data_IF_261399684033
#
_entry.id   IF_261399684033
#
_cell.length_a   1.000
_cell.length_b   1.000
_cell.length_c   1.000
_cell.angle_alpha   90.00
_cell.angle_beta   90.00
_cell.angle_gamma   90.00
#
_symmetry.space_group_name_H-M   'P 1'
#
loop_
_entity.id
_entity.type
_entity.pdbx_description
1 polymer ?
#
# COMPACT_ATOMS: atom_id res chain seq x y z
N UNK A 1 -24.83 -0.43 -22.99
CA UNK A 1 -24.23 -0.82 -21.62
C UNK A 1 -24.40 0.57 -20.42
N UNK A 2 -24.54 0.55 -19.60
CA UNK A 2 -25.22 1.83 -18.93
C UNK A 2 -23.85 2.03 -18.77
N UNK A 3 -23.19 3.23 -18.57
CA UNK A 3 -22.40 4.32 -19.02
C UNK A 3 -21.47 4.68 -17.24
N UNK A 4 -20.60 3.81 -16.75
CA UNK A 4 -20.36 4.86 -15.69
C UNK A 4 -19.98 6.13 -15.85
N UNK A 5 -19.88 7.62 -15.06
CA UNK A 5 -19.98 8.44 -15.43
C UNK A 5 -18.36 8.78 -16.60
N UNK A 6 -18.44 9.65 -17.58
CA UNK A 6 -17.26 10.36 -18.11
C UNK A 6 -17.26 11.27 -16.87
N UNK A 7 -15.65 11.38 -16.39
CA UNK A 7 -15.13 12.24 -15.43
C UNK A 7 -15.22 13.35 -15.89
N UNK A 8 -16.69 14.33 -15.74
CA UNK A 8 -16.97 15.37 -15.76
C UNK A 8 -17.67 16.36 -14.47
N UNK A 9 -16.34 16.49 -13.75
CA UNK A 9 -16.78 17.47 -12.72
C UNK A 9 -16.96 19.03 -13.26
N UNK A 10 -17.79 19.73 -14.01
CA UNK A 10 -18.31 20.72 -14.43
C UNK A 10 -19.03 21.40 -13.62
N UNK A 11 -19.34 22.16 -12.69
CA UNK A 11 -19.89 23.25 -11.87
C UNK A 11 -21.31 23.43 -12.90
N UNK A 12 -22.87 23.23 -12.21
CA UNK A 12 -22.86 23.86 -10.81
C UNK A 12 -24.26 23.93 -11.10
N UNK A 13 -25.18 23.37 -9.54
CA UNK A 13 -26.30 24.19 -9.24
C UNK A 13 -26.33 23.61 -7.55
N UNK A 14 -26.74 24.29 -7.03
CA UNK A 14 -26.46 24.21 -5.41
C UNK A 14 -28.09 24.25 -4.97
N UNK A 15 -28.61 23.43 -4.87
CA UNK A 15 -29.84 22.90 -3.64
C UNK A 15 -29.82 22.57 -2.75
N UNK A 16 -30.25 23.46 -1.89
CA UNK A 16 -30.33 23.16 -0.35
C UNK A 16 -30.86 21.35 0.18
N UNK A 17 -30.02 20.83 0.95
CA UNK A 17 -30.30 20.13 2.16
C UNK A 17 -29.28 20.09 3.04
N UNK A 18 -30.54 20.34 4.23
CA UNK A 18 -29.37 20.57 5.55
C UNK A 18 -28.69 19.74 6.08
N UNK A 19 -27.93 20.47 7.11
CA UNK A 19 -27.24 19.63 8.36
C UNK A 19 -27.55 18.76 9.18
N UNK A 20 -26.00 18.04 8.75
CA UNK A 20 -25.70 16.82 10.03
C UNK A 20 -24.30 16.60 10.20
N UNK A 21 -23.93 17.42 9.45
CA UNK A 21 -21.64 17.42 10.22
C UNK A 21 -21.64 19.01 10.50
N UNK A 22 -21.51 19.51 11.85
CA UNK A 22 -21.14 20.73 12.27
C UNK A 22 -20.06 20.60 13.64
N UNK A 23 -18.78 20.39 13.62
CA UNK A 23 -18.22 21.09 15.18
C UNK A 23 -17.70 19.67 15.40
N UNK A 24 -16.31 19.54 15.38
CA UNK A 24 -15.28 19.69 16.38
C UNK A 24 -13.50 20.28 15.57
N UNK A 25 -13.39 21.37 16.08
CA UNK A 25 -11.87 21.70 15.95
C UNK A 25 -11.35 22.34 17.24
N UNK A 26 -10.46 21.74 17.38
CA UNK A 26 -9.62 22.08 18.75
C UNK A 26 -8.70 23.78 19.04
N UNK A 27 -8.98 24.29 20.24
CA UNK A 27 -8.43 25.72 20.30
C UNK A 27 -7.04 25.34 20.76
N UNK A 28 -6.09 25.83 19.47
CA UNK A 28 -4.89 27.07 19.82
C UNK A 28 -3.75 27.01 21.32
N UNK A 29 -2.62 26.67 20.65
CA UNK A 29 -1.80 27.20 20.99
C UNK A 29 -0.69 27.90 20.62
N UNK A 30 -0.21 29.17 20.28
CA UNK A 30 0.65 30.08 20.27
C UNK A 30 1.98 30.19 20.94
N UNK A 31 3.13 29.45 20.72
CA UNK A 31 4.36 29.82 21.66
C UNK A 31 5.33 31.12 21.11
N UNK A 32 5.76 32.08 21.51
CA UNK A 32 6.46 32.93 21.31
C UNK A 32 7.78 32.82 22.25
N UNK A 33 9.04 32.93 21.92
CA UNK A 33 10.45 33.16 22.74
C UNK A 33 10.85 32.09 23.44
N UNK A 34 12.24 32.30 23.38
CA UNK A 34 13.40 33.18 23.12
C UNK A 34 14.69 32.14 23.87
N UNK A 35 16.26 31.84 22.84
CA UNK A 35 17.19 32.32 23.93
C UNK A 35 18.02 32.00 22.75
N UNK A 36 19.04 33.13 22.56
CA UNK A 36 19.99 33.03 22.95
C UNK A 36 21.32 32.45 22.91
N UNK A 37 21.75 31.94 21.81
CA UNK A 37 23.47 31.29 21.75
C UNK A 37 24.67 32.17 20.79
N UNK A 38 25.39 32.49 21.04
CA UNK A 38 26.37 32.74 21.88
C UNK A 38 27.62 33.34 21.36
N UNK A 39 27.79 34.28 22.26
CA UNK A 39 29.39 35.00 21.97
C UNK A 39 30.51 35.04 23.35
N UNK A 40 30.93 34.28 22.83
CA UNK A 40 32.74 33.93 23.93
C UNK A 40 33.58 33.40 23.56
N UNK A 41 34.59 34.32 22.71
CA UNK A 41 35.70 33.29 22.61
C UNK A 41 36.85 33.90 22.87
N UNK A 42 37.44 33.28 24.30
CA UNK A 42 37.96 33.74 25.23
C UNK A 42 40.13 33.13 24.77
N UNK A 43 40.66 34.21 24.71
CA UNK A 43 42.16 33.28 24.30
C UNK A 43 43.03 32.71 25.10
N UNK A 44 43.88 31.86 24.41
CA UNK A 44 44.89 31.15 24.95
C UNK A 44 46.00 31.88 25.77
N UNK A 45 46.14 31.39 26.68
CA UNK A 45 47.87 31.74 27.43
C UNK A 45 48.31 30.42 27.69
N UNK A 46 49.73 29.94 27.44
CA UNK A 46 50.57 28.75 27.58
C UNK A 46 50.93 28.85 28.69
N UNK A 47 51.16 27.49 29.71
CA UNK A 47 52.75 26.85 29.66
C UNK A 47 52.69 25.53 30.45
N UNK A 48 53.76 25.34 30.07
CA UNK A 48 54.82 24.08 31.06
C UNK A 48 53.76 21.97 30.16
N UNK A 49 55.04 22.27 29.71
CA UNK A 49 55.61 20.92 29.39
C UNK A 49 55.61 20.38 30.69
N UNK A 50 55.75 19.15 31.02
CA UNK A 50 56.42 18.04 32.03
C UNK A 50 55.21 17.69 32.77
N UNK A 51 54.24 16.59 32.59
CA UNK A 51 54.21 15.41 33.48
C UNK A 51 53.60 14.33 32.23
N UNK A 52 54.49 13.84 31.53
CA UNK A 52 54.21 12.55 30.93
C UNK A 52 55.57 11.08 31.50
N UNK A 53 54.85 10.68 32.55
CA UNK A 53 55.42 9.78 33.31
C UNK A 53 54.02 8.64 33.90
N UNK A 54 53.63 7.69 33.82
CA UNK A 54 53.23 6.83 34.73
C UNK A 54 51.68 6.52 34.26
N UNK A 55 50.97 7.20 33.90
CA UNK A 55 48.99 7.31 33.91
C UNK A 55 48.74 6.42 32.44
N UNK A 56 50.02 5.95 31.35
CA UNK A 56 49.40 6.04 29.88
C UNK A 56 49.42 4.56 30.15
N UNK A 57 50.13 3.55 30.97
CA UNK A 57 50.04 2.53 30.93
C UNK A 57 49.09 1.63 31.53
N UNK A 58 48.10 2.01 32.09
CA UNK A 58 46.95 1.92 33.06
C UNK A 58 46.08 1.92 31.92
N UNK A 59 45.91 3.02 30.87
CA UNK A 59 44.42 3.79 30.63
C UNK A 59 44.71 2.59 28.86
N UNK A 60 45.74 2.34 28.85
CA UNK A 60 45.84 1.07 27.29
C UNK A 60 45.34 -0.30 27.39
N UNK A 61 45.58 -0.83 28.49
CA UNK A 61 45.42 -2.36 28.79
C UNK A 61 43.75 -2.61 29.52
N UNK A 62 42.80 -1.03 30.18
CA UNK A 62 41.58 -1.00 30.06
C UNK A 62 41.31 -1.00 28.27
N UNK A 63 41.52 -0.44 27.78
CA UNK A 63 41.04 0.33 26.58
C UNK A 63 41.12 -1.25 25.63
N UNK A 64 42.83 -2.05 25.79
CA UNK A 64 42.72 -3.25 24.95
C UNK A 64 42.13 -4.43 24.96
N UNK A 65 41.18 -4.81 26.31
CA UNK A 65 39.94 -5.54 27.13
C UNK A 65 38.78 -5.68 26.59
N UNK A 66 39.18 -3.58 25.62
CA UNK A 66 37.42 -3.38 25.32
C UNK A 66 37.16 -3.51 23.96
N UNK A 67 38.06 -4.31 23.25
CA UNK A 67 37.91 -4.98 21.90
C UNK A 67 37.33 -6.41 21.28
N UNK A 68 37.26 -7.02 22.45
CA UNK A 68 36.78 -8.33 22.19
C UNK A 68 35.39 -8.67 22.40
N UNK A 69 34.51 -7.55 21.96
CA UNK A 69 32.93 -7.85 21.32
C UNK A 69 33.15 -9.20 20.71
N UNK A 70 32.68 -10.64 20.42
CA UNK A 70 32.53 -11.53 19.84
C UNK A 70 31.53 -10.43 18.43
N UNK A 71 31.92 -10.93 17.05
CA UNK A 71 31.32 -10.43 15.68
C UNK A 71 30.03 -10.81 15.65
N UNK A 72 29.57 -10.95 16.71
CA UNK A 72 28.31 -11.77 17.09
C UNK A 72 26.92 -10.61 17.68
N UNK A 73 27.39 -9.46 17.94
CA UNK A 73 26.76 -7.77 17.92
C UNK A 73 26.47 -7.59 16.46
N UNK A 74 27.55 -7.63 15.20
CA UNK A 74 26.77 -7.65 13.74
C UNK A 74 25.78 -8.02 13.26
N UNK A 75 25.29 -9.28 13.83
CA UNK A 75 24.48 -10.21 13.38
C UNK A 75 22.81 -10.28 13.90
N UNK A 76 22.55 -9.10 14.91
CA UNK A 76 21.51 -8.76 15.39
C UNK A 76 20.95 -7.68 14.91
N UNK A 77 21.92 -7.27 13.85
CA UNK A 77 21.09 -6.05 12.58
C UNK A 77 20.79 -6.20 11.73
N UNK A 78 21.09 -7.77 11.41
CA UNK A 78 20.65 -8.29 10.39
C UNK A 78 18.85 -8.72 10.29
N UNK A 79 18.05 -8.12 11.38
CA UNK A 79 16.59 -7.87 11.23
C UNK A 79 16.52 -7.02 9.99
N UNK A 80 17.02 -7.07 8.88
CA UNK A 80 16.70 -6.61 7.79
C UNK A 80 14.99 -6.33 8.22
N UNK A 81 14.82 -4.84 7.71
CA UNK A 81 13.45 -4.38 7.58
C UNK A 81 13.09 -5.22 6.31
N UNK A 82 12.48 -6.45 6.56
CA UNK A 82 11.64 -7.00 5.67
C UNK A 82 10.37 -6.13 5.57
N UNK A 83 10.65 -5.36 5.11
CA UNK A 83 9.53 -4.00 4.21
C UNK A 83 8.41 -5.38 3.50
N UNK A 84 7.30 -5.63 3.88
CA UNK A 84 6.49 -6.89 4.30
C UNK A 84 6.40 -7.13 2.68
N UNK A 85 7.02 -8.31 2.43
CA UNK A 85 7.59 -8.93 0.71
C UNK A 85 5.82 -9.66 0.41
N UNK A 86 4.74 -9.02 -0.64
CA UNK A 86 3.87 -9.55 -0.75
C UNK A 86 3.99 -10.59 -1.27
N UNK A 87 2.89 -11.41 -0.89
CA UNK A 87 2.87 -12.63 -1.87
C UNK A 87 3.06 -12.89 -3.22
N UNK A 88 3.09 -11.99 -4.12
CA UNK A 88 2.83 -12.02 -5.43
C UNK A 88 1.57 -11.81 -5.81
N UNK A 89 0.87 -12.30 -5.29
CA UNK A 89 -0.56 -12.72 -5.56
C UNK A 89 -1.60 -11.28 -5.37
N UNK A 90 -2.61 -11.45 -5.80
CA UNK A 90 -3.49 -10.15 -6.06
C UNK A 90 -4.61 -11.00 -6.16
N UNK A 91 -5.75 -10.17 -5.38
CA UNK A 91 -7.31 -10.08 -5.71
C UNK A 91 -7.95 -9.41 -6.39
N UNK A 92 -8.23 -9.61 -7.74
CA UNK A 92 -8.74 -8.50 -8.46
C UNK A 92 -10.86 -8.53 -8.43
N UNK A 93 -11.53 -7.83 -7.87
CA UNK A 93 -12.91 -7.74 -7.88
C UNK A 93 -13.65 -6.65 -8.87
N UNK A 94 -14.10 -7.66 -9.54
CA UNK A 94 -14.92 -6.69 -10.84
C UNK A 94 -16.54 -7.20 -10.75
N UNK A 95 -17.81 -6.49 -10.85
CA UNK A 95 -18.96 -6.73 -10.91
C UNK A 95 -19.14 -7.10 -12.25
N UNK A 96 -20.37 -7.49 -12.09
CA UNK A 96 -21.22 -7.96 -13.90
C UNK A 96 -22.32 -8.44 -13.81
N UNK A 97 -22.75 -7.45 -14.96
CA UNK A 97 -24.22 -7.40 -15.69
C UNK A 97 -25.25 -8.57 -15.23
N UNK A 98 -24.25 -9.39 -15.56
CA UNK A 98 -25.48 -11.12 -15.65
C UNK A 98 -24.61 -12.36 -15.83
N UNK A 99 -25.23 -13.53 -15.34
CA UNK A 99 -24.30 -14.56 -15.01
C UNK A 99 -23.35 -15.00 -16.18
N UNK A 100 -23.95 -14.92 -17.52
CA UNK A 100 -23.47 -15.02 -19.50
C UNK A 100 -22.23 -13.85 -18.92
N UNK A 101 -21.85 -12.94 -18.58
CA UNK A 101 -21.30 -11.99 -18.61
C UNK A 101 -19.63 -12.38 -17.65
N UNK A 102 -20.20 -12.50 -16.34
CA UNK A 102 -19.63 -13.29 -15.45
C UNK A 102 -18.32 -14.17 -15.95
N UNK A 103 -19.48 -15.29 -16.30
CA UNK A 103 -18.76 -16.58 -16.84
C UNK A 103 -18.36 -16.24 -17.90
N UNK A 104 -18.94 -15.75 -18.98
CA UNK A 104 -17.68 -15.92 -19.93
C UNK A 104 -16.27 -15.14 -19.89
N UNK A 105 -16.07 -13.98 -19.22
CA UNK A 105 -15.01 -13.73 -18.16
C UNK A 105 -13.91 -14.72 -17.44
N UNK A 106 -14.87 -15.50 -16.64
CA UNK A 106 -13.94 -15.95 -16.08
C UNK A 106 -13.48 -17.16 -16.91
N UNK A 107 -14.18 -17.67 -17.66
CA UNK A 107 -13.62 -18.48 -18.43
C UNK A 107 -12.63 -17.98 -19.26
N UNK A 108 -12.86 -16.88 -20.31
CA UNK A 108 -11.59 -16.17 -20.74
C UNK A 108 -10.19 -16.01 -20.19
N UNK A 109 -10.20 -15.26 -18.73
CA UNK A 109 -9.18 -15.31 -18.20
C UNK A 109 -8.47 -15.98 -17.82
N UNK A 110 -9.36 -17.21 -17.00
CA UNK A 110 -8.66 -18.59 -17.00
C UNK A 110 -7.91 -19.50 -18.20
N UNK A 111 -8.46 -18.90 -19.29
CA UNK A 111 -8.46 -19.97 -20.80
C UNK A 111 -6.97 -19.31 -20.73
N UNK A 112 -6.52 -17.89 -21.11
CA UNK A 112 -5.81 -16.75 -21.22
C UNK A 112 -4.36 -16.51 -20.32
N UNK A 113 -4.18 -17.68 -19.07
CA UNK A 113 -3.97 -17.59 -17.96
C UNK A 113 -3.28 -16.61 -17.37
N UNK A 114 -4.57 -15.49 -17.45
CA UNK A 114 -4.47 -14.02 -16.81
C UNK A 114 -4.71 -14.33 -15.52
N UNK A 115 -6.09 -15.05 -15.43
CA UNK A 115 -6.10 -15.74 -13.69
C UNK A 115 -5.85 -17.27 -13.31
N UNK A 116 -5.47 -17.51 -11.84
CA UNK A 116 -5.57 -18.67 -11.69
C UNK A 116 -6.61 -19.09 -11.39
N UNK A 117 -8.02 -18.60 -10.70
CA UNK A 117 -9.02 -18.90 -10.38
C UNK A 117 -10.02 -17.76 -10.31
N UNK A 118 -11.47 -17.60 -10.96
CA UNK A 118 -12.25 -16.75 -10.64
C UNK A 118 -13.50 -17.37 -9.64
N UNK A 119 -13.81 -16.66 -8.66
CA UNK A 119 -15.16 -16.95 -8.11
C UNK A 119 -16.11 -16.24 -8.54
N UNK A 120 -17.36 -16.19 -8.91
CA UNK A 120 -18.58 -15.69 -9.21
C UNK A 120 -20.06 -15.80 -8.01
N UNK A 121 -19.76 -14.34 -7.74
CA UNK A 121 -21.01 -14.33 -6.19
C UNK A 121 -22.51 -13.54 -6.86
N UNK A 122 -23.37 -14.50 -6.81
CA UNK A 122 -24.34 -13.44 -7.18
C UNK A 122 -25.09 -13.16 -6.52
N UNK A 123 -26.95 -12.20 -6.59
CA UNK A 123 -27.20 -11.80 -5.71
C UNK A 123 -26.41 -10.36 -5.07
N UNK A 124 -25.97 -9.91 -5.89
CA UNK A 124 -25.57 -8.22 -5.52
C UNK A 124 -26.56 -7.61 -5.93
N UNK A 125 -26.80 -6.31 -5.05
CA UNK A 125 -27.17 -5.07 -5.25
C UNK A 125 -26.02 -4.05 -5.04
N UNK A 126 -25.86 -3.52 -6.55
CA UNK A 126 -24.66 -2.38 -6.49
C UNK A 126 -25.73 -0.85 -6.30
N UNK A 127 -25.21 -0.22 -5.45
CA UNK A 127 -26.25 1.30 -5.43
C UNK A 127 -25.09 2.30 -5.44
N UNK A 128 -26.08 2.91 -6.65
CA UNK A 128 -24.58 4.48 -6.78
C UNK A 128 -25.52 5.39 -7.26
N UNK A 129 -24.70 6.24 -7.29
CA UNK A 129 -25.33 8.10 -7.87
C UNK A 129 -24.93 8.19 -9.34
N UNK A 130 -26.07 8.29 -10.10
CA UNK A 130 -26.30 8.41 -11.38
C UNK A 130 -27.05 9.39 -12.08
N UNK A 131 -26.70 10.68 -12.48
CA UNK A 131 -27.36 12.10 -12.88
C UNK A 131 -28.21 12.52 -12.32
N UNK A 132 -27.65 12.64 -10.59
CA UNK A 132 -28.77 13.25 -9.16
C UNK A 132 -29.50 12.36 -8.63
N UNK A 133 -29.29 11.00 -9.17
CA UNK A 133 -30.54 9.98 -8.25
C UNK A 133 -29.58 8.64 -7.85
N UNK A 134 -30.15 8.22 -7.11
CA UNK A 134 -29.74 6.61 -6.27
C UNK A 134 -30.17 5.81 -7.19
N UNK A 135 -29.19 5.02 -8.22
CA UNK A 135 -29.85 3.93 -8.90
C UNK A 135 -29.45 2.57 -7.97
N UNK A 136 -30.02 1.61 -8.11
CA UNK A 136 -29.85 0.24 -7.85
C UNK A 136 -29.84 -1.01 -9.32
N UNK A 137 -28.74 -1.40 -8.81
CA UNK A 137 -28.75 -2.71 -9.91
C UNK A 137 -28.26 -3.80 -9.38
N UNK A 138 -29.32 -4.99 -10.32
CA UNK A 138 -28.88 -6.45 -9.87
C UNK A 138 -27.06 -6.74 -10.35
N UNK A 139 -26.52 -7.10 -9.78
CA UNK A 139 -24.57 -7.69 -10.39
C UNK A 139 -24.42 -9.30 -9.98
N UNK A 140 -23.27 -9.19 -10.58
CA UNK A 140 -22.66 -10.26 -9.67
C UNK A 140 -21.55 -10.01 -9.39
N UNK A 141 -20.46 -10.34 -8.85
CA UNK A 141 -19.35 -10.20 -7.92
C UNK A 141 -18.29 -11.02 -8.45
N UNK A 142 -17.69 -10.70 -9.05
CA UNK A 142 -16.20 -11.67 -9.59
C UNK A 142 -14.93 -11.42 -8.49
N UNK A 143 -14.70 -12.53 -7.78
CA UNK A 143 -13.16 -12.51 -7.22
C UNK A 143 -12.46 -13.34 -7.77
N UNK A 144 -11.10 -12.38 -8.50
CA UNK A 144 -10.25 -13.07 -9.45
C UNK A 144 -9.13 -13.10 -8.68
N UNK A 145 -8.31 -14.22 -8.55
CA UNK A 145 -6.98 -14.47 -8.43
C UNK A 145 -6.11 -14.72 -9.29
N UNK A 146 -4.95 -13.61 -8.70
CA UNK A 146 -3.87 -13.75 -10.25
C UNK A 146 -2.57 -13.25 -9.65
N UNK A 147 -1.71 -13.17 -10.08
CA UNK A 147 -0.04 -12.65 -10.20
C UNK A 147 -0.60 -10.97 -9.74
N UNK A 148 0.27 -10.54 -8.63
CA UNK A 148 0.49 -9.08 -9.02
C UNK A 148 0.74 -8.42 -10.28
N UNK A 149 1.66 -8.99 -10.95
CA UNK A 149 2.14 -8.37 -12.29
C UNK A 149 1.10 -8.37 -13.47
N UNK A 150 -0.10 -9.54 -13.38
CA UNK A 150 -1.13 -9.28 -14.47
C UNK A 150 -2.14 -8.44 -13.91
N UNK A 151 -2.54 -7.96 -12.95
CA UNK A 151 -3.74 -7.16 -12.58
C UNK A 151 -3.80 -6.00 -13.68
N UNK A 152 -2.52 -5.43 -14.33
CA UNK A 152 -3.17 -4.29 -15.16
C UNK A 152 -3.59 -4.62 -16.49
N UNK A 153 -2.98 -6.24 -16.89
CA UNK A 153 -3.39 -7.07 -17.87
C UNK A 153 -4.56 -7.52 -17.92
N UNK A 154 -4.85 -7.99 -16.25
CA UNK A 154 -7.00 -7.98 -16.23
C UNK A 154 -7.42 -7.26 -16.28
N UNK A 155 -7.38 -5.96 -15.83
CA UNK A 155 -8.01 -4.39 -16.09
C UNK A 155 -8.13 -4.53 -17.45
N UNK A 156 -7.05 -4.59 -18.41
CA UNK A 156 -7.14 -4.03 -19.89
C UNK A 156 -8.30 -5.39 -20.62
N UNK A 157 -8.13 -6.49 -20.35
CA UNK A 157 -8.82 -7.60 -20.63
C UNK A 157 -10.14 -7.30 -20.17
N UNK A 158 -10.56 -7.05 -19.43
CA UNK A 158 -12.15 -6.73 -18.50
C UNK A 158 -12.96 -5.34 -19.39
N UNK A 159 -12.05 -4.41 -19.46
CA UNK A 159 -12.57 -3.25 -20.20
C UNK A 159 -12.92 -3.79 -21.44
N UNK A 160 -11.72 -4.71 -22.28
CA UNK A 160 -12.43 -4.59 -23.79
C UNK A 160 -13.50 -5.82 -24.00
N UNK A 161 -13.68 -6.48 -22.78
CA UNK A 161 -15.04 -7.68 -22.94
C UNK A 161 -16.02 -7.36 -22.31
N UNK A 162 -16.42 -6.71 -21.14
CA UNK A 162 -16.87 -6.47 -19.77
C UNK A 162 -18.38 -5.75 -20.89
N UNK A 163 -18.05 -4.79 -21.74
CA UNK A 163 -19.42 -4.29 -22.21
C UNK A 163 -20.29 -3.00 -21.55
N UNK A 164 -19.45 -2.71 -20.35
CA UNK A 164 -19.79 -1.17 -19.95
C UNK A 164 -18.67 -0.34 -20.21
N UNK A 165 -19.36 0.79 -20.58
CA UNK A 165 -18.15 2.06 -21.13
C UNK A 165 -16.99 1.57 -19.92
N UNK A 166 -17.10 1.73 -18.51
CA UNK A 166 -15.99 1.71 -17.27
C UNK A 166 -16.24 0.51 -16.70
N UNK A 167 -15.94 -0.41 -16.45
CA UNK A 167 -16.28 -1.49 -15.85
C UNK A 167 -15.77 -1.19 -14.74
N UNK A 168 -16.28 -1.55 -13.52
CA UNK A 168 -15.88 -1.91 -12.11
C UNK A 168 -14.47 -2.65 -12.20
N UNK A 169 -13.08 -2.31 -11.80
CA UNK A 169 -11.60 -3.35 -12.12
C UNK A 169 -10.97 -2.72 -10.72
N UNK A 170 -11.28 -3.83 -9.53
CA UNK A 170 -10.33 -2.87 -8.17
C UNK A 170 -9.26 -4.18 -7.72
N UNK A 171 -7.97 -3.73 -7.71
CA UNK A 171 -7.28 -5.02 -6.87
C UNK A 171 -6.31 -4.74 -5.68
N UNK A 172 -6.58 -6.34 -5.08
CA UNK A 172 -5.68 -5.60 -3.35
C UNK A 172 -4.83 -6.51 -3.73
N UNK A 173 -3.28 -6.63 -2.84
CA UNK A 173 -2.22 -7.36 -2.86
C UNK A 173 -2.72 -8.44 -1.22
N UNK A 174 -2.43 -8.91 -1.76
CA UNK A 174 -2.34 -10.90 -0.94
C UNK A 174 -0.63 -10.54 0.40
N UNK A 175 -1.36 -10.38 1.46
CA UNK A 175 -0.43 -10.27 2.31
C UNK A 175 0.34 -11.78 2.84
N UNK A 176 -1.02 -12.46 3.42
CA UNK A 176 -0.49 -13.98 3.50
C UNK A 176 -1.52 -15.01 3.08
N UNK A 177 -1.13 -16.31 2.77
CA UNK A 177 -1.55 -17.72 2.42
C UNK A 177 -0.46 -18.71 2.57
N UNK A 178 -1.84 -20.06 2.14
CA UNK A 178 -0.93 -20.93 2.18
C UNK A 178 0.42 -21.01 1.03
N UNK A 179 1.67 -21.54 1.04
CA UNK A 179 2.51 -21.48 -0.02
C UNK A 179 1.95 -22.03 -0.84
N UNK A 180 1.79 -23.66 -0.76
CA UNK A 180 1.68 -24.71 -1.84
C UNK A 180 0.36 -23.71 -2.92
N UNK A 181 -0.58 -22.95 -1.90
CA UNK A 181 -2.25 -22.55 -2.85
C UNK A 181 -1.41 -21.41 -3.56
N UNK A 182 -0.37 -20.25 -3.09
CA UNK A 182 0.34 -19.09 -3.67
C UNK A 182 1.18 -19.39 -5.23
N UNK A 183 1.85 -20.39 -4.95
CA UNK A 183 2.68 -21.54 -5.77
C UNK A 183 1.82 -21.58 -7.09
N UNK A 184 0.70 -22.68 -6.67
CA UNK A 184 0.09 -22.90 -7.82
C UNK A 184 -0.71 -21.80 -8.41
N UNK A 185 -1.25 -20.55 -7.69
CA UNK A 185 -1.48 -19.38 -8.28
C UNK A 185 -0.09 -18.94 -9.66
N UNK A 186 0.96 -18.94 -9.56
CA UNK A 186 1.96 -18.52 -10.03
C UNK A 186 1.57 -19.41 -11.24
N UNK A 187 2.03 -20.65 -10.98
CA UNK A 187 2.25 -21.82 -12.05
C UNK A 187 0.60 -21.78 -12.97
N UNK A 188 -0.06 -21.51 -12.57
CA UNK A 188 -1.15 -21.50 -13.51
C UNK A 188 -1.90 -20.33 -14.10
N UNK A 189 -0.83 -19.36 -14.41
CA UNK A 189 -0.77 -17.73 -14.82
C UNK A 189 0.49 -17.93 -15.32
N UNK A 190 0.32 -16.92 -16.70
CA UNK A 190 1.56 -16.59 -17.65
C UNK A 190 2.72 -15.75 -16.91
N UNK A 191 3.96 -16.10 -17.26
CA UNK A 191 4.60 -15.57 -16.22
C UNK A 191 4.78 -14.16 -16.66
N UNK A 192 5.52 -13.28 -15.98
CA UNK A 192 5.20 -11.81 -16.27
C UNK A 192 6.46 -11.55 -17.52
#
# INVERSE_FOLDING_TARGET
GRRFPPTVYGLAEEEKGDSFWKNQEEPGQRNKRTTWFMNAIGPLSGKSLVVASVATLGVVLSFQMLRRLPAALGQAMNMSTSSGKGTGVSFCFVTAPSREVANKLADALVNEKLAACVNVIPGIQSTYLWEGKVERDEELLMMIKTRSSLTSQVAKFVEKNHGYDVPEVICTEVTDGLPAYLKWVAESTKAP
#
